data_IF_503500886435
#
_entry.id   IF_503500886435
#
_cell.length_a   1.000
_cell.length_b   1.000
_cell.length_c   1.000
_cell.angle_alpha   90.00
_cell.angle_beta   90.00
_cell.angle_gamma   90.00
#
_symmetry.space_group_name_H-M   'P 1'
#
loop_
_entity.id
_entity.type
_entity.pdbx_description
1 polymer ?
#
# COMPACT_ATOMS: atom_id res chain seq x y z
N UNK A 1 -0.13 9.14 -27.98
CA UNK A 1 -1.26 7.78 -27.05
C UNK A 1 -1.64 6.98 -27.73
N UNK A 2 -2.12 7.51 -28.72
CA UNK A 2 -2.76 6.64 -29.94
C UNK A 2 -1.91 5.67 -30.22
N UNK A 3 -0.14 6.04 -30.32
CA UNK A 3 0.74 5.02 -31.16
C UNK A 3 0.82 3.69 -29.85
N UNK A 4 0.84 4.20 -28.88
CA UNK A 4 0.67 3.38 -27.15
C UNK A 4 -0.81 2.56 -27.60
N UNK A 5 -2.25 3.09 -27.27
CA UNK A 5 -3.18 2.42 -27.50
C UNK A 5 -3.22 1.36 -28.49
N UNK A 6 -2.89 1.82 -29.86
CA UNK A 6 -2.98 0.83 -31.32
C UNK A 6 -1.86 -0.52 -30.74
N UNK A 7 -0.70 -0.27 -30.14
CA UNK A 7 0.16 -1.43 -29.20
C UNK A 7 -0.48 -2.35 -28.42
N UNK A 8 -1.26 -1.61 -27.92
CA UNK A 8 -2.11 -2.50 -26.57
C UNK A 8 -2.66 -3.18 -27.08
N UNK A 9 -3.77 -2.94 -28.31
CA UNK A 9 -4.62 -3.29 -29.01
C UNK A 9 -4.42 -4.43 -29.69
N UNK A 10 -3.03 -4.33 -30.19
CA UNK A 10 -2.25 -5.33 -30.97
C UNK A 10 -1.56 -6.67 -30.44
N UNK A 11 -1.54 -6.24 -28.49
CA UNK A 11 -1.14 -6.85 -27.58
C UNK A 11 0.22 -6.90 -27.83
N UNK A 12 1.09 -6.06 -28.26
CA UNK A 12 2.56 -5.79 -28.31
C UNK A 12 2.94 -4.69 -26.65
N UNK A 13 3.05 -5.45 -25.83
CA UNK A 13 3.37 -4.73 -24.67
C UNK A 13 4.85 -4.14 -25.10
N UNK A 14 5.65 -5.31 -25.34
CA UNK A 14 7.15 -4.24 -25.05
C UNK A 14 7.19 -3.07 -26.15
N UNK A 15 6.47 -3.20 -27.25
CA UNK A 15 6.48 -1.70 -27.87
C UNK A 15 5.57 -0.42 -27.17
N UNK A 16 4.93 -1.31 -26.52
CA UNK A 16 4.11 -0.43 -25.72
C UNK A 16 4.54 0.56 -24.87
N UNK A 17 5.41 -0.52 -23.62
CA UNK A 17 6.50 0.12 -22.82
C UNK A 17 7.93 0.71 -23.41
N UNK A 18 8.15 0.92 -24.18
CA UNK A 18 8.72 1.85 -25.30
C UNK A 18 8.60 3.40 -25.20
N UNK A 19 7.52 2.83 -26.30
CA UNK A 19 7.03 3.67 -26.63
C UNK A 19 6.02 4.90 -24.86
N UNK A 20 5.83 4.39 -24.11
CA UNK A 20 5.41 4.92 -22.96
C UNK A 20 6.73 5.44 -22.24
N UNK A 21 7.44 5.10 -22.09
CA UNK A 21 8.71 5.46 -21.32
C UNK A 21 9.10 7.07 -22.69
N UNK A 22 8.93 6.97 -23.59
CA UNK A 22 9.23 8.49 -24.26
C UNK A 22 8.52 9.52 -24.08
N UNK A 23 7.14 9.62 -23.71
CA UNK A 23 6.29 10.18 -22.74
C UNK A 23 6.48 10.38 -21.43
N UNK A 24 7.03 12.03 -21.55
CA UNK A 24 7.58 12.43 -19.97
C UNK A 24 6.31 12.82 -19.16
N UNK A 25 6.49 12.59 -18.33
CA UNK A 25 4.36 12.82 -17.34
C UNK A 25 4.71 14.35 -17.00
N UNK A 26 6.01 14.63 -16.70
CA UNK A 26 6.08 15.98 -16.21
C UNK A 26 5.65 16.94 -16.93
N UNK A 27 5.20 16.81 -18.67
CA UNK A 27 4.91 17.56 -19.54
C UNK A 27 3.56 17.72 -19.37
N UNK A 28 2.45 17.13 -18.57
CA UNK A 28 1.54 17.05 -18.52
C UNK A 28 0.84 17.91 -16.68
N UNK A 29 1.81 18.56 -15.96
CA UNK A 29 1.93 18.66 -15.02
C UNK A 29 2.19 20.83 -15.27
N UNK A 30 2.43 20.89 -16.53
CA UNK A 30 3.05 22.41 -16.96
C UNK A 30 2.05 23.21 -16.94
N UNK A 31 1.96 23.76 -15.67
CA UNK A 31 0.77 25.15 -15.69
C UNK A 31 1.27 25.68 -16.78
N UNK A 32 0.46 26.06 -17.75
CA UNK A 32 1.17 27.00 -18.96
C UNK A 32 0.87 28.56 -18.26
N UNK A 33 1.13 28.65 -17.05
CA UNK A 33 0.69 30.10 -16.31
C UNK A 33 2.23 30.45 -15.46
N UNK A 34 3.46 29.76 -15.96
CA UNK A 34 4.41 30.06 -15.55
C UNK A 34 5.69 30.48 -16.59
N UNK A 35 4.95 30.08 -17.90
CA UNK A 35 6.49 30.25 -19.27
C UNK A 35 5.99 31.58 -19.96
N UNK A 36 5.71 32.71 -18.90
CA UNK A 36 5.16 34.27 -19.92
C UNK A 36 6.26 35.40 -19.54
N UNK A 37 7.61 34.62 -19.09
CA UNK A 37 8.76 35.28 -19.23
C UNK A 37 9.79 35.23 -20.11
N UNK A 38 9.74 35.92 -21.47
CA UNK A 38 10.90 36.12 -22.50
C UNK A 38 11.49 35.49 -23.28
N UNK A 39 11.13 35.31 -24.45
CA UNK A 39 11.70 34.85 -25.53
C UNK A 39 13.18 34.95 -25.83
N UNK A 40 13.93 33.28 -25.97
CA UNK A 40 15.51 33.66 -26.32
C UNK A 40 15.43 32.44 -27.93
N UNK A 41 15.51 33.33 -29.22
CA UNK A 41 16.06 32.96 -30.07
C UNK A 41 16.09 31.24 -30.19
N UNK A 42 15.08 30.45 -30.81
CA UNK A 42 15.42 28.86 -31.14
C UNK A 42 14.19 28.26 -31.32
N UNK A 43 12.95 28.90 -31.26
CA UNK A 43 11.99 27.98 -30.99
C UNK A 43 11.67 27.07 -32.54
N UNK A 44 11.10 25.74 -32.51
CA UNK A 44 10.41 25.17 -33.04
C UNK A 44 9.22 25.74 -32.74
N UNK A 45 8.78 26.12 -33.77
CA UNK A 45 7.35 26.82 -33.88
C UNK A 45 6.34 25.60 -33.53
N UNK A 46 5.85 25.66 -31.86
CA UNK A 46 4.39 24.87 -31.70
C UNK A 46 3.61 24.94 -32.20
N UNK A 47 3.27 24.52 -33.43
CA UNK A 47 2.20 24.80 -33.91
C UNK A 47 1.09 24.38 -33.44
N UNK A 48 0.26 25.74 -33.17
CA UNK A 48 -1.56 25.46 -32.40
C UNK A 48 -2.12 24.57 -32.69
N UNK A 49 -2.01 23.60 -31.45
CA UNK A 49 -2.78 22.46 -31.73
C UNK A 49 -4.31 22.25 -32.74
N UNK A 50 -4.44 21.98 -33.30
CA UNK A 50 -6.23 22.07 -33.91
C UNK A 50 -7.24 21.75 -32.81
N UNK A 51 -8.31 22.27 -32.63
CA UNK A 51 -9.14 21.95 -31.79
C UNK A 51 -9.49 20.74 -31.71
N UNK A 52 -9.42 19.57 -32.49
CA UNK A 52 -9.67 18.05 -32.04
C UNK A 52 -8.87 17.66 -31.22
N UNK A 53 -8.02 18.35 -30.41
CA UNK A 53 -7.04 17.61 -29.31
C UNK A 53 -7.01 17.87 -28.12
N UNK A 54 -7.82 16.94 -26.77
CA UNK A 54 -8.18 16.58 -26.10
C UNK A 54 -7.44 17.48 -24.86
N UNK A 55 -8.00 18.60 -23.91
CA UNK A 55 -6.66 19.46 -23.44
C UNK A 55 -5.83 18.43 -22.34
N UNK A 56 -5.00 19.27 -21.86
CA UNK A 56 -3.36 18.63 -21.60
C UNK A 56 -4.17 17.56 -20.11
N UNK A 57 -5.12 18.23 -19.38
CA UNK A 57 -5.71 17.18 -18.42
C UNK A 57 -6.22 15.97 -18.88
N UNK A 58 -7.05 16.09 -19.78
CA UNK A 58 -7.91 14.81 -20.49
C UNK A 58 -6.87 13.88 -21.42
N UNK A 59 -5.91 14.86 -21.75
CA UNK A 59 -4.24 13.68 -22.01
C UNK A 59 -3.63 13.14 -20.99
N UNK A 60 -3.82 13.47 -19.84
CA UNK A 60 -3.17 13.12 -18.66
C UNK A 60 -3.78 12.16 -18.13
N UNK A 61 -5.59 11.86 -18.38
CA UNK A 61 -6.52 10.81 -17.92
C UNK A 61 -6.05 9.58 -18.98
N UNK A 62 -6.37 10.06 -20.39
CA UNK A 62 -5.78 8.95 -21.55
C UNK A 62 -4.47 8.29 -21.16
N UNK A 63 -3.63 8.81 -20.96
CA UNK A 63 -2.20 8.02 -20.51
C UNK A 63 -2.62 7.27 -19.14
N UNK A 64 -3.11 7.52 -18.02
CA UNK A 64 -2.73 7.15 -17.24
C UNK A 64 -4.01 5.58 -17.30
N UNK A 65 -4.99 5.92 -18.03
CA UNK A 65 -5.69 4.54 -18.79
C UNK A 65 -4.91 3.78 -19.29
N UNK A 66 -4.36 4.14 -20.23
CA UNK A 66 -3.50 3.15 -20.87
C UNK A 66 -2.74 2.60 -20.22
N UNK A 67 -1.39 3.21 -19.10
CA UNK A 67 -0.96 2.90 -18.27
C UNK A 67 -1.59 1.79 -17.32
N UNK A 68 -2.68 1.97 -17.16
CA UNK A 68 -3.24 1.03 -16.21
C UNK A 68 -3.73 -0.67 -17.19
N UNK A 69 -4.16 -0.41 -18.14
CA UNK A 69 -4.26 -1.19 -19.23
C UNK A 69 -3.11 -1.87 -19.70
N UNK A 70 -1.73 -1.05 -19.26
CA UNK A 70 -0.58 -2.15 -19.73
C UNK A 70 -0.08 -3.01 -18.29
N UNK A 71 -0.29 -2.47 -17.28
CA UNK A 71 0.35 -2.47 -15.97
C UNK A 71 -0.68 -4.09 -15.42
N UNK A 72 -2.09 -3.38 -15.47
CA UNK A 72 -3.09 -4.79 -15.66
C UNK A 72 -2.45 -6.36 -16.51
N UNK A 73 -2.00 -6.18 -17.39
CA UNK A 73 -1.61 -7.43 -18.15
C UNK A 73 0.06 -8.06 -17.10
N UNK A 74 0.32 -7.06 -16.46
CA UNK A 74 1.61 -7.14 -16.03
C UNK A 74 1.35 -8.11 -14.39
N UNK A 75 0.11 -7.32 -14.11
CA UNK A 75 -0.06 -7.73 -12.66
C UNK A 75 0.09 -6.61 -11.76
N UNK A 76 1.34 -5.60 -11.94
CA UNK A 76 1.97 -4.81 -11.43
C UNK A 76 0.88 -3.97 -10.60
N UNK A 77 0.10 -4.49 -9.34
CA UNK A 77 -0.39 -3.61 -8.69
C UNK A 77 -0.06 -2.21 -7.85
N UNK A 78 1.35 -2.07 -7.36
CA UNK A 78 1.69 -1.11 -6.85
C UNK A 78 1.71 0.50 -8.02
N UNK A 79 2.22 -0.10 -9.93
CA UNK A 79 1.69 0.57 -10.20
C UNK A 79 0.82 1.13 -11.45
N UNK A 80 -0.40 0.42 -10.98
CA UNK A 80 -2.00 0.97 -11.16
C UNK A 80 -1.93 1.39 -10.19
N UNK A 81 -1.97 1.67 -8.81
CA UNK A 81 -2.50 1.81 -7.79
C UNK A 81 -1.99 3.73 -8.22
N UNK A 82 -0.05 3.50 -8.18
CA UNK A 82 0.39 5.06 -8.68
C UNK A 82 -0.28 5.65 -9.86
N UNK A 83 -1.14 4.77 -10.47
CA UNK A 83 -1.48 5.74 -11.85
C UNK A 83 -2.81 6.13 -11.50
N UNK A 84 -3.71 5.27 -11.42
CA UNK A 84 -4.99 5.51 -10.60
C UNK A 84 -4.69 6.99 -9.05
N UNK A 85 -3.82 6.96 -8.50
CA UNK A 85 -4.00 8.40 -7.51
C UNK A 85 -3.55 9.55 -8.66
N UNK A 86 -2.21 9.02 -9.84
CA UNK A 86 -2.70 10.32 -10.40
C UNK A 86 -3.27 11.07 -11.14
N UNK A 87 -4.44 10.13 -11.10
CA UNK A 87 -6.06 10.41 -11.88
C UNK A 87 -6.53 11.06 -10.80
N UNK A 88 -6.54 10.64 -9.41
CA UNK A 88 -7.13 11.14 -8.74
C UNK A 88 -6.99 12.46 -7.90
N UNK A 89 -5.45 12.73 -8.32
CA UNK A 89 -4.81 13.96 -8.09
C UNK A 89 -5.20 15.46 -9.47
N UNK A 90 -5.65 15.24 -10.23
CA UNK A 90 -6.23 15.49 -11.49
C UNK A 90 -7.53 16.73 -10.50
N UNK A 91 -7.26 17.60 -10.80
CA UNK A 91 -8.42 18.82 -10.43
C UNK A 91 -9.85 18.71 -10.56
N UNK A 92 -9.99 18.16 -12.33
CA UNK A 92 -11.72 17.78 -13.00
C UNK A 92 -12.17 16.82 -11.99
N UNK A 93 -11.12 15.96 -11.96
CA UNK A 93 -11.88 14.75 -11.31
C UNK A 93 -11.90 15.14 -9.88
N UNK A 94 -11.25 15.32 -8.95
CA UNK A 94 -11.57 15.62 -7.72
C UNK A 94 -12.77 16.72 -7.80
N UNK A 95 -13.48 17.04 -8.14
CA UNK A 95 -14.30 18.04 -7.84
C UNK A 95 -15.57 17.40 -8.44
N UNK A 96 -15.53 16.05 -9.24
CA UNK A 96 -16.74 15.39 -9.60
C UNK A 96 -16.89 14.24 -8.86
N UNK A 97 -17.56 14.39 -7.61
CA UNK A 97 -17.91 13.15 -6.83
C UNK A 97 -18.34 11.96 -7.25
N UNK A 98 -18.91 11.64 -8.82
CA UNK A 98 -19.70 10.23 -9.35
C UNK A 98 -18.39 9.87 -9.78
N UNK A 99 -17.22 10.50 -10.26
CA UNK A 99 -15.68 10.55 -10.92
C UNK A 99 -14.71 9.64 -9.54
N UNK A 100 -14.43 10.84 -8.59
CA UNK A 100 -14.04 10.30 -7.67
C UNK A 100 -14.16 8.74 -6.92
N UNK A 101 -14.89 9.05 -6.80
CA UNK A 101 -15.56 7.39 -5.52
C UNK A 101 -15.23 6.28 -6.50
N UNK A 102 -15.43 5.79 -7.57
CA UNK A 102 -14.89 4.20 -8.15
C UNK A 102 -13.63 4.46 -8.32
N UNK A 103 -12.78 6.10 -8.64
CA UNK A 103 -11.61 5.83 -8.80
C UNK A 103 -10.59 5.25 -7.17
N UNK A 104 -10.98 6.02 -6.24
CA UNK A 104 -10.87 5.94 -4.76
C UNK A 104 -11.20 3.99 -4.65
N UNK A 105 -12.04 3.58 -5.02
CA UNK A 105 -12.83 2.68 -4.52
C UNK A 105 -11.69 1.62 -5.26
N UNK A 106 -10.67 1.91 -6.21
CA UNK A 106 -9.95 1.10 -7.33
C UNK A 106 -8.40 1.03 -6.26
N UNK A 107 -8.19 2.42 -6.10
CA UNK A 107 -7.09 2.65 -5.13
C UNK A 107 -7.30 1.90 -3.86
N UNK A 108 -8.26 1.92 -3.45
CA UNK A 108 -7.91 1.05 -2.28
C UNK A 108 -8.02 -0.28 -2.87
N UNK A 109 -8.57 -1.12 -3.59
CA UNK A 109 -8.60 -2.49 -3.66
C UNK A 109 -7.04 -2.66 -4.31
N UNK A 110 -6.49 -2.13 -5.02
CA UNK A 110 -5.35 -2.84 -5.64
C UNK A 110 -3.75 -2.30 -4.93
N UNK A 111 -4.00 -1.17 -3.93
CA UNK A 111 -3.80 -1.51 -2.64
C UNK A 111 -3.80 -2.50 -1.70
N UNK A 112 -5.15 -3.23 -1.79
CA UNK A 112 -5.05 -4.85 -0.63
C UNK A 112 -4.12 -5.64 -1.40
N UNK A 113 -4.34 -5.18 -3.04
CA UNK A 113 -3.89 -6.12 -3.34
C UNK A 113 -2.28 -6.32 -3.91
N UNK A 114 -1.62 -5.28 -3.79
CA UNK A 114 -0.17 -5.54 -3.48
C UNK A 114 0.57 -5.75 -2.25
N UNK A 115 1.51 -6.68 -3.05
CA UNK A 115 2.77 -7.15 -2.15
C UNK A 115 3.44 -6.19 -1.07
N UNK A 116 3.11 -6.90 0.58
CA UNK A 116 3.84 -5.58 1.47
C UNK A 116 5.19 -5.34 1.54
N UNK A 117 5.26 -4.11 0.99
CA UNK A 117 6.77 -2.98 0.50
C UNK A 117 6.36 -1.77 1.35
N UNK A 118 7.46 -1.33 1.42
CA UNK A 118 7.77 -0.20 2.31
C UNK A 118 6.70 0.99 1.65
N UNK A 119 7.09 1.08 -0.15
CA UNK A 119 6.23 1.98 -0.64
C UNK A 119 4.36 1.81 -0.57
N UNK A 120 4.11 0.52 -0.50
CA UNK A 120 2.41 0.06 -0.11
C UNK A 120 2.34 0.90 0.77
N UNK A 121 3.06 0.55 2.10
CA UNK A 121 2.56 1.16 3.16
C UNK A 121 2.75 2.29 3.77
N UNK A 122 3.67 3.27 2.42
CA UNK A 122 3.76 4.72 2.88
C UNK A 122 2.53 5.46 1.99
N UNK A 123 1.98 4.26 0.71
CA UNK A 123 0.96 4.70 0.16
C UNK A 123 -0.73 4.51 0.66
N UNK A 124 -0.34 3.52 1.75
CA UNK A 124 -1.93 2.72 2.81
C UNK A 124 -1.62 4.40 3.57
N UNK A 125 -0.69 4.53 4.51
CA UNK A 125 -1.13 5.47 5.28
C UNK A 125 -1.41 6.71 4.63
N UNK A 126 -0.80 7.21 3.45
CA UNK A 126 -1.21 8.80 2.88
C UNK A 126 -2.46 8.46 2.37
N UNK A 127 -3.19 7.49 2.11
CA UNK A 127 -4.86 6.98 1.72
C UNK A 127 -5.25 7.18 2.82
N UNK A 128 -5.28 7.13 3.97
CA UNK A 128 -5.84 6.79 5.19
C UNK A 128 -5.97 7.95 5.55
N UNK A 129 -5.31 9.17 5.87
CA UNK A 129 -5.00 10.74 6.02
C UNK A 129 -6.07 11.12 4.98
N UNK A 130 -6.63 10.86 3.70
CA UNK A 130 -7.40 11.40 3.18
C UNK A 130 -9.13 11.62 3.48
N UNK A 131 -9.64 12.96 3.36
CA UNK A 131 -10.64 13.05 4.19
C UNK A 131 -11.82 12.23 3.49
N UNK A 132 -12.20 12.10 2.13
CA UNK A 132 -12.87 11.66 1.57
C UNK A 132 -12.95 10.34 1.38
N UNK A 133 -11.91 9.19 2.17
CA UNK A 133 -12.40 8.23 2.36
C UNK A 133 -13.66 7.62 3.59
N UNK A 134 -14.00 9.11 4.19
CA UNK A 134 -14.84 9.26 5.25
C UNK A 134 -16.44 9.16 4.08
N UNK A 135 -16.53 9.07 3.15
CA UNK A 135 -17.58 8.96 2.06
C UNK A 135 -17.78 7.64 2.36
N UNK A 136 -16.70 6.49 2.19
CA UNK A 136 -16.79 4.87 1.96
C UNK A 136 -16.11 4.80 2.91
N UNK A 137 -16.89 4.29 3.98
CA UNK A 137 -16.69 3.66 5.71
C UNK A 137 -16.20 2.55 5.17
N UNK A 138 -16.85 1.90 4.16
CA UNK A 138 -16.34 -0.02 4.16
C UNK A 138 -14.97 -0.11 4.07
N UNK A 139 -14.49 0.61 3.09
CA UNK A 139 -13.16 0.57 2.52
C UNK A 139 -12.40 1.43 3.70
N UNK A 140 -12.62 2.08 4.33
CA UNK A 140 -11.87 2.54 5.57
C UNK A 140 -11.62 1.80 6.28
N UNK A 141 -12.34 1.08 6.70
CA UNK A 141 -12.31 -0.33 7.44
C UNK A 141 -11.31 -1.57 7.24
N UNK A 142 -11.60 -1.68 6.40
CA UNK A 142 -10.66 -2.92 5.31
C UNK A 142 -8.98 -2.27 5.38
N UNK A 143 -8.93 -0.90 4.90
CA UNK A 143 -7.80 -0.25 4.93
C UNK A 143 -6.71 -0.37 6.44
N UNK A 144 -7.91 -0.11 7.57
CA UNK A 144 -7.33 0.12 8.98
C UNK A 144 -7.14 -1.54 9.10
N UNK A 145 -7.96 -2.42 9.00
CA UNK A 145 -7.68 -3.74 9.44
C UNK A 145 -6.37 -4.11 8.94
N UNK A 146 -6.34 -3.85 7.69
CA UNK A 146 -4.46 -3.99 6.89
C UNK A 146 -3.34 -3.25 7.22
N UNK A 147 -3.85 -1.93 8.34
CA UNK A 147 -2.51 -0.92 8.66
C UNK A 147 -2.42 -1.46 10.30
N UNK A 148 -4.15 -2.15 11.20
CA UNK A 148 -3.76 -2.62 12.11
C UNK A 148 -2.91 -4.04 12.16
N UNK A 149 -1.81 -4.23 13.11
CA UNK A 149 -1.20 -5.35 13.30
C UNK A 149 -2.09 -6.35 13.97
N UNK A 150 -3.06 -6.80 13.71
CA UNK A 150 -4.44 -7.76 14.00
C UNK A 150 -4.52 -9.02 13.20
N UNK A 151 -4.97 -10.07 13.25
CA UNK A 151 -4.94 -11.22 12.77
C UNK A 151 -6.47 -11.22 11.88
N UNK A 152 -6.51 -10.89 10.79
CA UNK A 152 -7.69 -11.34 9.73
C UNK A 152 -8.59 -12.55 9.54
N UNK A 153 -9.14 -12.70 9.87
CA UNK A 153 -10.22 -14.20 9.61
C UNK A 153 -10.82 -13.90 8.32
N UNK A 154 -9.68 -14.70 7.30
CA UNK A 154 -10.49 -14.45 5.58
C UNK A 154 -12.07 -14.92 5.51
N UNK A 155 -12.47 -15.78 6.13
CA UNK A 155 -14.32 -16.13 5.99
C UNK A 155 -14.64 -15.09 6.14
N UNK A 156 -14.49 -14.36 7.46
CA UNK A 156 -15.46 -12.89 7.59
C UNK A 156 -15.16 -11.50 7.28
N UNK A 157 -13.79 -11.82 6.39
CA UNK A 157 -13.72 -10.57 5.54
C UNK A 157 -14.31 -10.60 4.20
N UNK A 158 -14.42 -12.07 3.52
CA UNK A 158 -14.68 -12.62 2.40
C UNK A 158 -16.14 -12.40 1.81
N UNK A 159 -16.83 -12.98 3.69
CA UNK A 159 -17.98 -12.99 3.27
C UNK A 159 -18.86 -10.89 3.23
N UNK A 160 -18.16 -10.19 3.69
CA UNK A 160 -18.26 -8.96 3.79
C UNK A 160 -17.89 -8.23 2.28
N UNK A 161 -16.94 -8.22 2.09
CA UNK A 161 -16.48 -7.96 0.59
C UNK A 161 -16.76 -8.54 -0.53
N UNK A 162 -16.94 -9.45 -0.45
CA UNK A 162 -18.01 -10.38 -1.96
C UNK A 162 -18.02 -9.44 -2.55
N UNK A 163 -19.97 -9.15 -2.09
CA UNK A 163 -20.67 -8.43 -2.43
C UNK A 163 -20.17 -6.66 -3.38
N UNK A 164 -19.20 -6.80 -2.75
CA UNK A 164 -18.81 -5.11 -3.08
C UNK A 164 -17.66 -5.57 -4.53
N UNK A 165 -16.65 -6.72 -4.14
CA UNK A 165 -15.93 -6.98 -5.14
C UNK A 165 -16.36 -7.53 -6.41
N UNK A 166 -17.91 -8.23 -6.50
CA UNK A 166 -18.21 -8.50 -7.48
C UNK A 166 -19.06 -7.02 -8.19
N UNK A 167 -19.56 -6.14 -7.46
CA UNK A 167 -20.23 -4.78 -8.12
C UNK A 167 -18.41 -4.34 -8.75
N UNK A 168 -17.60 -4.11 -8.18
CA UNK A 168 -16.04 -3.47 -8.83
C UNK A 168 -16.16 -4.42 -10.16
N UNK A 169 -16.62 -5.17 -10.36
CA UNK A 169 -16.46 -6.17 -11.86
C UNK A 169 -17.34 -5.21 -12.75
N UNK A 170 -18.46 -4.40 -12.85
CA UNK A 170 -19.02 -3.49 -12.86
C UNK A 170 -18.88 -2.14 -13.43
N UNK A 171 -17.42 -1.71 -12.58
CA UNK A 171 -17.44 -0.21 -12.69
C UNK A 171 -16.27 -0.01 -13.64
N UNK A 172 -15.95 1.05 -14.11
CA UNK A 172 -15.33 2.05 -14.70
C UNK A 172 -13.91 1.52 -14.79
N UNK A 173 -12.84 1.08 -15.34
CA UNK A 173 -11.52 0.63 -15.26
C UNK A 173 -11.27 -0.89 -15.33
N UNK A 174 -12.46 -1.79 -15.89
CA UNK A 174 -12.62 -3.30 -15.91
C UNK A 174 -12.08 -3.97 -14.46
N UNK A 175 -12.57 -5.25 -15.22
CA UNK A 175 -12.15 -6.08 -13.78
C UNK A 175 -10.86 -6.67 -13.10
N UNK A 176 -11.12 -6.00 -12.11
CA UNK A 176 -9.88 -6.88 -11.18
C UNK A 176 -8.49 -7.48 -11.46
N UNK A 177 -9.49 -9.12 -12.33
CA UNK A 177 -8.70 -9.98 -13.01
C UNK A 177 -9.24 -10.87 -12.02
N UNK A 178 -9.72 -12.36 -13.20
CA UNK A 178 -10.40 -13.11 -12.25
C UNK A 178 -9.06 -13.89 -11.02
N UNK A 179 -7.73 -13.69 -11.15
CA UNK A 179 -7.12 -14.23 -10.21
C UNK A 179 -7.06 -13.09 -8.90
N UNK A 180 -7.55 -11.83 -9.14
CA UNK A 180 -7.49 -10.76 -7.69
C UNK A 180 -8.59 -11.67 -6.70
N UNK A 181 -9.03 -12.42 -6.59
CA UNK A 181 -9.58 -12.99 -5.82
C UNK A 181 -8.38 -13.67 -4.84
N UNK A 182 -7.76 -14.71 -5.61
CA UNK A 182 -6.67 -15.72 -4.64
C UNK A 182 -5.72 -15.31 -4.74
N UNK A 183 -5.22 -13.98 -5.36
CA UNK A 183 -4.33 -13.10 -4.62
C UNK A 183 -4.06 -12.18 -3.76
N UNK A 184 -6.02 -11.79 -3.01
CA UNK A 184 -6.53 -11.32 -2.10
C UNK A 184 -6.02 -11.92 -0.81
N UNK A 185 -6.49 -13.29 -0.90
CA UNK A 185 -6.45 -14.74 0.06
C UNK A 185 -4.75 -15.06 0.23
N UNK A 186 -4.05 -14.87 -0.83
CA UNK A 186 -2.77 -14.84 -0.75
C UNK A 186 -2.12 -13.31 0.57
N UNK A 187 -2.69 -12.20 -0.19
CA UNK A 187 -1.83 -10.84 0.69
C UNK A 187 -2.52 -11.27 2.37
N UNK A 188 -3.52 -11.66 2.68
CA UNK A 188 -3.97 -12.16 4.16
C UNK A 188 -3.41 -12.60 4.91
N UNK A 189 -3.03 -13.89 3.90
CA UNK A 189 -2.16 -14.70 4.62
C UNK A 189 -0.54 -14.53 5.00
N UNK A 190 0.10 -13.73 3.63
CA UNK A 190 1.10 -12.96 4.12
C UNK A 190 0.92 -12.23 4.89
N UNK A 191 -0.28 -11.64 5.07
CA UNK A 191 -0.02 -9.89 6.05
C UNK A 191 -0.34 -11.18 7.68
N UNK A 192 -1.13 -12.33 7.89
CA UNK A 192 -1.47 -12.78 8.90
C UNK A 192 0.41 -13.22 9.81
N UNK A 193 0.97 -13.91 8.75
CA UNK A 193 1.94 -14.36 9.01
C UNK A 193 3.12 -12.99 9.53
N UNK A 194 3.59 -12.04 8.81
CA UNK A 194 3.89 -11.27 9.36
C UNK A 194 3.75 -10.49 11.13
N UNK A 195 2.14 -10.65 10.88
CA UNK A 195 1.85 -10.41 12.30
C UNK A 195 2.39 -11.44 13.51
N UNK A 196 2.14 -12.32 13.23
CA UNK A 196 2.33 -13.56 13.83
C UNK A 196 3.70 -13.59 14.47
N UNK A 197 4.54 -13.32 13.39
CA UNK A 197 6.01 -13.15 13.55
C UNK A 197 6.58 -11.98 14.32
N UNK A 198 5.78 -10.63 14.84
CA UNK A 198 5.93 -9.67 15.36
C UNK A 198 5.19 -10.07 17.02
N UNK A 199 4.67 -11.05 17.10
CA UNK A 199 3.85 -11.33 18.61
C UNK A 199 4.58 -12.37 19.16
N UNK A 200 4.28 -13.66 18.89
CA UNK A 200 5.67 -14.61 18.76
C UNK A 200 6.58 -14.97 18.29
N UNK A 201 7.17 -15.47 19.68
CA UNK A 201 8.73 -15.74 19.28
C UNK A 201 8.80 -17.25 18.76
N UNK A 202 8.35 -18.23 19.11
CA UNK A 202 7.90 -19.51 18.72
C UNK A 202 6.50 -19.79 19.02
N UNK A 203 6.11 -20.66 17.77
CA UNK A 203 4.76 -21.07 17.53
C UNK A 203 4.81 -22.52 16.97
N UNK A 204 3.89 -23.16 17.40
CA UNK A 204 3.82 -24.60 16.81
C UNK A 204 3.34 -24.11 15.27
N UNK A 205 3.36 -24.92 14.03
CA UNK A 205 2.47 -25.32 12.76
C UNK A 205 1.42 -25.46 13.06
N UNK A 206 1.14 -26.31 13.65
CA UNK A 206 -0.78 -26.93 14.07
C UNK A 206 -1.27 -25.19 14.17
N UNK A 207 -1.12 -24.38 15.29
CA UNK A 207 -1.85 -23.63 15.83
C UNK A 207 -1.78 -22.14 14.85
N UNK A 208 -0.65 -22.19 14.03
CA UNK A 208 -0.13 -21.54 13.21
C UNK A 208 -1.22 -21.57 11.86
N UNK A 209 -1.80 -22.72 11.57
CA UNK A 209 -2.84 -23.70 10.46
C UNK A 209 -4.33 -23.05 10.60
N UNK A 210 -4.13 -23.19 12.32
CA UNK A 210 -5.63 -22.41 12.65
C UNK A 210 -5.83 -20.99 12.56
N UNK A 211 -4.49 -20.10 12.95
CA UNK A 211 -4.94 -18.58 13.03
C UNK A 211 -4.89 -18.21 11.16
N UNK A 212 -4.38 -19.07 10.53
CA UNK A 212 -4.93 -18.61 9.32
C UNK A 212 -5.82 -19.38 8.58
N UNK A 213 -6.47 -20.63 8.93
CA UNK A 213 -7.46 -20.94 8.53
C UNK A 213 -7.23 -21.91 7.16
N UNK A 214 -5.97 -22.44 7.10
CA UNK A 214 -5.45 -22.87 6.38
C UNK A 214 -4.87 -24.38 6.74
N UNK A 215 -4.89 -25.78 5.86
CA UNK A 215 -4.34 -26.78 5.81
C UNK A 215 -2.50 -26.67 6.51
N UNK A 216 -2.15 -27.41 7.29
CA UNK A 216 -0.52 -27.90 8.14
C UNK A 216 0.03 -27.36 6.72
N UNK A 217 0.30 -27.80 5.40
CA UNK A 217 0.67 -28.19 4.71
C UNK A 217 0.92 -26.81 3.63
N UNK A 218 -0.20 -26.26 3.50
CA UNK A 218 0.20 -24.55 2.88
C UNK A 218 0.27 -23.82 4.05
N UNK A 219 0.45 -23.75 4.99
CA UNK A 219 0.56 -22.60 6.22
C UNK A 219 2.26 -22.73 5.47
N UNK A 220 2.69 -24.02 5.81
CA UNK A 220 3.75 -24.19 5.92
C UNK A 220 4.94 -23.99 4.15
N UNK A 221 4.35 -24.20 3.30
CA UNK A 221 4.43 -23.55 1.95
C UNK A 221 4.11 -22.32 1.72
N UNK A 222 3.54 -21.68 2.08
CA UNK A 222 3.71 -20.14 1.92
C UNK A 222 4.76 -19.55 3.31
N UNK A 223 4.39 -20.20 4.56
CA UNK A 223 5.86 -19.65 5.37
C UNK A 223 6.90 -19.80 4.37
N UNK A 224 7.49 -20.86 3.94
CA UNK A 224 8.70 -21.21 3.15
C UNK A 224 8.83 -20.01 2.25
N UNK A 225 7.66 -19.71 1.49
CA UNK A 225 7.82 -19.08 0.29
C UNK A 225 8.44 -17.73 0.81
N UNK A 226 7.68 -16.90 1.99
CA UNK A 226 7.91 -15.26 2.24
C UNK A 226 9.24 -15.43 2.99
N UNK A 227 9.82 -17.18 3.57
CA UNK A 227 11.92 -16.69 3.92
C UNK A 227 12.26 -16.61 2.60
N UNK A 228 12.01 -17.12 2.15
CA UNK A 228 12.46 -17.32 0.19
C UNK A 228 12.94 -16.05 -0.40
N UNK A 229 11.39 -15.20 -0.10
CA UNK A 229 11.01 -14.11 -0.90
C UNK A 229 12.03 -12.84 0.21
N UNK A 230 12.39 -12.85 0.99
CA UNK A 230 13.03 -12.49 2.37
C UNK A 230 12.45 -11.35 3.22
N UNK A 231 10.85 -11.46 2.66
CA UNK A 231 9.86 -10.89 3.43
C UNK A 231 9.75 -10.83 5.26
N UNK A 232 10.57 -11.99 4.54
CA UNK A 232 10.62 -12.56 6.82
C UNK A 232 11.39 -13.80 7.08
N UNK A 233 12.45 -13.72 7.78
CA UNK A 233 13.05 -14.52 8.66
C UNK A 233 12.38 -15.06 9.78
N UNK A 234 12.30 -16.81 9.68
CA UNK A 234 11.58 -17.48 10.07
C UNK A 234 12.40 -18.66 10.17
N UNK A 235 13.27 -19.72 11.08
CA UNK A 235 12.92 -21.01 10.84
C UNK A 235 12.25 -21.81 11.59
N UNK A 236 12.05 -22.81 10.29
CA UNK A 236 10.68 -24.52 10.36
C UNK A 236 11.94 -25.74 11.04
N UNK A 237 11.24 -26.16 12.20
CA UNK A 237 11.89 -27.60 12.30
C UNK A 237 10.83 -28.41 12.04
N UNK A 238 10.74 -29.34 10.95
CA UNK A 238 9.71 -29.51 10.43
C UNK A 238 9.45 -31.25 11.50
N UNK A 239 10.50 -31.76 11.40
CA UNK A 239 10.16 -33.27 12.54
C UNK A 239 9.39 -32.39 14.17
N UNK A 240 9.87 -31.39 14.50
CA UNK A 240 9.18 -30.81 15.74
C UNK A 240 7.72 -30.03 15.74
N UNK A 241 7.43 -29.31 14.32
CA UNK A 241 6.67 -28.38 13.61
C UNK A 241 6.90 -27.70 14.74
N UNK A 242 7.74 -26.87 14.80
CA UNK A 242 7.87 -25.88 15.53
C UNK A 242 8.80 -24.42 14.47
N UNK A 243 7.98 -23.35 14.63
CA UNK A 243 8.26 -22.73 13.89
C UNK A 243 8.98 -20.99 14.67
N UNK A 244 9.98 -21.18 14.71
CA UNK A 244 11.28 -19.93 15.35
C UNK A 244 11.01 -18.47 14.36
N UNK A 245 10.31 -17.41 14.89
CA UNK A 245 10.64 -15.95 14.34
C UNK A 245 11.37 -15.49 14.98
N UNK A 246 12.60 -15.76 15.98
CA UNK A 246 13.76 -15.11 16.74
C UNK A 246 15.05 -15.75 15.82
N UNK A 247 15.50 -14.46 15.28
CA UNK A 247 17.19 -14.97 15.23
C UNK A 247 18.10 -15.01 16.46
N UNK A 248 18.83 -16.32 16.15
CA UNK A 248 19.22 -17.10 17.27
C UNK A 248 20.37 -15.57 17.79
N UNK A 249 20.27 -15.00 19.15
CA UNK A 249 20.84 -13.84 19.35
C UNK A 249 22.07 -14.23 20.35
N UNK A 250 23.80 -14.21 19.95
CA UNK A 250 24.60 -14.35 20.80
C UNK A 250 24.41 -13.67 22.02
N UNK A 251 25.48 -14.48 22.89
CA UNK A 251 25.59 -14.07 24.65
C UNK A 251 25.94 -12.42 24.68
N UNK A 252 26.58 -11.97 23.86
CA UNK A 252 26.78 -10.81 23.64
C UNK A 252 25.62 -9.51 23.51
N UNK A 253 24.43 -9.97 22.62
CA UNK A 253 23.42 -9.52 21.89
C UNK A 253 22.59 -9.38 23.07
N UNK A 254 22.64 -10.34 23.85
CA UNK A 254 21.82 -10.63 25.14
C UNK A 254 22.11 -9.47 26.32
N UNK A 255 23.30 -9.55 26.26
CA UNK A 255 24.23 -8.54 27.42
C UNK A 255 23.60 -7.14 27.04
N UNK A 256 23.99 -6.63 25.52
CA UNK A 256 23.41 -5.36 24.94
C UNK A 256 22.08 -5.44 25.27
N UNK A 257 21.20 -6.11 25.18
CA UNK A 257 20.13 -5.64 25.26
C UNK A 257 19.21 -5.84 26.56
N UNK A 258 20.44 -6.52 27.90
CA UNK A 258 19.85 -6.14 28.65
C UNK A 258 20.34 -5.06 29.75
N UNK A 259 21.97 -4.54 28.82
CA UNK A 259 22.31 -3.16 28.83
C UNK A 259 21.38 -2.07 28.50
N UNK A 260 20.85 -1.83 27.87
CA UNK A 260 19.78 -0.66 27.14
C UNK A 260 18.31 -0.88 27.87
N UNK A 261 17.80 -2.28 28.03
CA UNK A 261 16.63 -2.21 29.33
C UNK A 261 17.35 -1.67 30.43
N UNK A 262 18.20 -1.51 31.27
CA UNK A 262 18.74 -1.30 32.27
C UNK A 262 18.53 0.25 32.03
N UNK A 263 19.61 0.68 30.99
CA UNK A 263 19.85 2.41 30.85
C UNK A 263 17.82 3.07 30.62
N UNK A 264 17.13 2.16 30.07
CA UNK A 264 15.60 2.62 29.66
C UNK A 264 15.18 2.93 31.51
N UNK A 265 15.40 1.59 31.85
CA UNK A 265 14.78 1.77 33.76
C UNK A 265 15.41 3.19 34.50
N UNK A 266 16.35 3.01 34.00
CA UNK A 266 16.80 4.23 34.94
C UNK A 266 16.46 5.40 34.80
N UNK A 267 16.40 5.70 33.57
CA UNK A 267 15.47 7.03 32.71
C UNK A 267 14.29 6.82 33.43
N UNK A 268 13.52 6.34 33.03
CA UNK A 268 12.14 5.72 33.52
C UNK A 268 12.07 6.58 35.17
N UNK A 269 12.76 6.22 35.93
CA UNK A 269 13.19 6.30 37.48
C UNK A 269 13.16 7.44 37.83
N UNK A 270 13.87 7.83 36.76
CA UNK A 270 14.18 9.61 36.83
C UNK A 270 13.38 10.62 36.34
N UNK A 271 12.64 10.10 35.24
CA UNK A 271 11.79 10.75 34.74
C UNK A 271 10.64 11.02 35.99
N UNK A 272 10.16 9.79 36.53
CA UNK A 272 9.06 9.65 37.69
C UNK A 272 9.97 10.47 38.83
N UNK A 273 10.66 10.49 39.23
CA UNK A 273 11.94 11.51 40.58
C UNK A 273 11.60 12.71 40.09
N UNK A 274 11.74 13.51 39.17
CA UNK A 274 11.69 14.77 38.55
C UNK A 274 10.28 15.34 38.43
N UNK A 275 9.07 13.80 37.74
CA UNK A 275 7.38 14.25 38.10
C UNK A 275 6.80 14.19 39.33
N UNK A 276 7.64 13.73 40.46
CA UNK A 276 6.77 13.75 41.53
C UNK A 276 7.48 15.12 42.01
N UNK A 277 8.65 15.55 41.78
CA UNK A 277 9.27 16.69 42.68
C UNK A 277 8.29 17.92 42.05
N UNK A 278 8.14 17.91 40.63
CA UNK A 278 7.14 18.79 40.49
C UNK A 278 6.07 19.21 40.50
N UNK A 279 5.64 17.86 40.37
CA UNK A 279 3.72 17.98 41.56
C UNK A 279 3.96 18.29 42.51
N UNK A 280 4.79 17.86 43.62
CA UNK A 280 5.23 18.58 45.17
C UNK A 280 5.30 19.67 45.47
N UNK A 281 6.03 20.22 44.39
CA UNK A 281 6.21 21.81 44.43
C UNK A 281 4.84 22.50 43.78
N UNK A 282 3.96 22.02 43.01
CA UNK A 282 2.73 22.85 42.70
C UNK A 282 2.01 22.58 44.23
N UNK A 283 1.35 21.51 44.35
CA UNK A 283 0.76 21.18 45.32
C UNK A 283 1.01 22.15 46.70
N UNK A 284 2.46 21.96 46.79
CA UNK A 284 3.19 22.65 48.15
C UNK A 284 2.66 24.02 47.83
N UNK A 285 2.90 24.88 46.97
CA UNK A 285 2.45 26.48 46.59
C UNK A 285 1.11 26.84 46.70
N UNK A 286 -0.20 25.54 46.03
CA UNK A 286 -1.46 25.73 46.19
C UNK A 286 -1.78 25.53 47.81
N UNK A 287 -1.32 24.96 48.92
CA UNK A 287 -1.24 24.63 49.89
C UNK A 287 -0.92 25.49 50.90
N UNK A 288 0.23 26.84 50.04
CA UNK A 288 0.55 28.29 50.87
C UNK A 288 0.05 29.38 50.23
N UNK A 289 -0.54 29.32 49.18
CA UNK A 289 -2.03 30.48 49.05
C UNK A 289 -3.18 30.45 49.86
#
# INVERSE_FOLDING_TARGET
LEQVRLCLDRRDFVRAQILSRKINPRVFNADITKDKKKPKEGENMVEEAPADIPTLLELKQIYYELMIRYYSHNNEYLEICRSYKAIYDIPSVKENPEQWIPVLRKICWFLVLAPHDPMQSSLLNATLEDKNLSEIPDFKMLLKQIVTMEVIQWTSLWNKYKGEFEKEKTMIGGSLGDKAGEDLKLRIIEHNIIVVSKYYSRITLKRLAQLLCLTIEEAEKHLSEMVVSKALIAKIDRPSGIICFQIVKDSNEILNSWATNLEKLLDLVEKSCHQIHKETMVHKAALSA
#
